data_IF_315362316960
#
_entry.id   IF_315362316960
#
_cell.length_a   1.000
_cell.length_b   1.000
_cell.length_c   1.000
_cell.angle_alpha   90.00
_cell.angle_beta   90.00
_cell.angle_gamma   90.00
#
_symmetry.space_group_name_H-M   'P 1'
#
loop_
_entity.id
_entity.type
_entity.pdbx_description
1 polymer ?
#
# COMPACT_ATOMS: atom_id res chain seq x y z
N UNK A 1 -11.21 -21.98 16.16
CA UNK A 1 -12.42 -20.93 15.76
C UNK A 1 -10.92 -19.55 16.13
N UNK A 2 -10.66 -19.11 15.33
CA UNK A 2 -9.61 -18.08 15.47
C UNK A 2 -10.70 -16.67 15.56
N UNK A 3 -10.59 -15.77 16.39
CA UNK A 3 -11.97 -14.53 16.57
C UNK A 3 -11.13 -13.63 15.26
N UNK A 4 -12.18 -13.39 14.42
CA UNK A 4 -11.65 -12.50 13.65
C UNK A 4 -12.19 -11.10 14.21
N UNK A 5 -10.42 -10.33 14.15
CA UNK A 5 -10.26 -8.88 14.76
C UNK A 5 -9.71 -8.01 13.83
N UNK A 6 -10.12 -7.10 13.50
CA UNK A 6 -9.22 -5.60 12.82
C UNK A 6 -8.65 -5.19 13.73
N UNK A 7 -7.03 -5.25 13.75
CA UNK A 7 -5.90 -4.40 15.12
C UNK A 7 -5.75 -2.94 14.85
N UNK A 8 -6.34 -2.16 15.71
CA UNK A 8 -6.69 -0.57 15.08
C UNK A 8 -4.82 -0.59 15.46
N UNK A 9 -3.77 -1.23 16.07
CA UNK A 9 -2.37 -0.75 15.67
C UNK A 9 -1.97 -1.08 14.49
N UNK A 10 -2.39 -2.41 14.14
CA UNK A 10 -1.63 -2.41 11.91
C UNK A 10 -2.31 -1.56 11.01
N UNK A 11 -3.63 -1.29 11.17
CA UNK A 11 -4.57 -0.10 10.56
C UNK A 11 -3.50 1.48 11.20
N UNK A 12 -3.40 1.82 11.71
CA UNK A 12 -3.28 2.99 11.94
C UNK A 12 -1.50 2.87 11.35
N UNK A 13 -0.79 1.84 11.72
CA UNK A 13 0.72 1.55 11.63
C UNK A 13 0.71 1.54 9.99
N UNK A 14 -0.13 1.32 8.97
CA UNK A 14 -0.53 1.62 7.98
C UNK A 14 -0.32 2.83 7.30
N UNK A 15 -1.17 3.53 7.86
CA UNK A 15 -1.83 5.00 7.14
C UNK A 15 -0.61 5.80 7.33
N UNK A 16 0.02 5.62 8.82
CA UNK A 16 1.13 6.53 8.99
C UNK A 16 2.86 6.53 8.44
N UNK A 17 2.48 5.19 8.06
CA UNK A 17 3.92 4.80 7.48
C UNK A 17 3.59 5.20 5.92
N UNK A 18 2.89 4.77 5.01
CA UNK A 18 2.87 5.65 4.16
C UNK A 18 2.65 6.70 3.66
N UNK A 19 2.29 7.98 4.92
CA UNK A 19 1.95 8.91 5.01
C UNK A 19 3.71 9.55 5.44
N UNK A 20 4.15 8.95 5.92
CA UNK A 20 5.77 9.17 6.08
C UNK A 20 6.82 8.43 4.54
N UNK A 21 6.18 7.67 4.17
CA UNK A 21 6.76 7.07 2.71
C UNK A 21 6.96 8.13 1.34
N UNK A 22 5.54 8.83 1.26
CA UNK A 22 5.44 9.38 0.77
C UNK A 22 6.07 11.11 0.93
N UNK A 23 6.16 11.41 2.32
CA UNK A 23 7.13 12.68 2.30
C UNK A 23 8.78 12.76 2.47
N UNK A 24 9.22 11.56 2.40
CA UNK A 24 10.61 11.08 2.43
C UNK A 24 10.94 11.37 1.26
N UNK A 25 9.91 11.08 -0.08
CA UNK A 25 10.10 11.10 -1.13
C UNK A 25 10.22 12.65 -1.59
N UNK A 26 9.60 13.38 -1.21
CA UNK A 26 9.37 14.62 -1.00
C UNK A 26 10.64 15.62 -0.66
N UNK A 27 11.61 14.96 0.09
CA UNK A 27 12.70 15.94 0.91
C UNK A 27 13.88 15.27 -0.35
N UNK A 28 13.87 14.17 -0.92
CA UNK A 28 15.18 13.67 -1.67
C UNK A 28 14.60 14.24 -3.38
N UNK A 29 13.78 14.55 -3.71
CA UNK A 29 13.49 15.06 -4.88
C UNK A 29 13.50 16.33 -5.73
N UNK A 30 14.20 16.82 -6.68
CA UNK A 30 13.63 17.74 -7.58
C UNK A 30 12.88 16.60 -9.00
N UNK A 31 12.72 15.72 -8.43
CA UNK A 31 11.05 14.90 -9.62
C UNK A 31 10.09 15.66 -9.46
N UNK A 32 9.86 15.39 -10.68
CA UNK A 32 8.33 15.70 -11.04
C UNK A 32 7.16 15.24 -10.35
N UNK A 33 6.48 16.24 -9.54
CA UNK A 33 5.41 15.55 -8.73
C UNK A 33 4.08 14.81 -9.82
N UNK A 34 3.88 14.27 -9.38
CA UNK A 34 3.03 13.23 -10.26
C UNK A 34 1.49 14.13 -9.74
N UNK A 35 0.75 14.59 -10.75
CA UNK A 35 -0.56 15.28 -10.72
C UNK A 35 -1.44 14.41 -9.94
N UNK A 36 -1.49 13.53 -9.19
CA UNK A 36 -2.37 12.81 -8.63
C UNK A 36 -2.02 12.17 -7.24
N UNK A 37 -2.29 13.17 -6.48
CA UNK A 37 -2.65 12.73 -4.89
C UNK A 37 -3.67 11.19 -4.48
N UNK A 38 -2.62 9.95 -5.07
CA UNK A 38 -3.54 8.81 -4.88
C UNK A 38 -3.43 8.61 -2.92
N UNK A 39 -2.59 9.12 -2.48
CA UNK A 39 -2.70 8.67 -0.62
C UNK A 39 -3.80 9.69 -0.53
N UNK A 40 -4.16 11.02 -1.08
CA UNK A 40 -5.29 12.35 -0.48
C UNK A 40 -6.53 10.89 -0.82
N UNK A 41 -6.60 10.26 -2.02
CA UNK A 41 -7.93 9.36 -2.68
C UNK A 41 -7.91 8.21 -1.44
N UNK A 42 -7.01 7.37 -0.97
CA UNK A 42 -7.12 7.19 -0.35
C UNK A 42 -7.59 6.86 1.50
N UNK A 43 -7.23 8.52 1.91
CA UNK A 43 -7.64 9.25 3.40
C UNK A 43 -9.17 9.54 2.63
N UNK A 44 -9.81 9.83 1.84
CA UNK A 44 -11.21 10.08 1.34
C UNK A 44 -11.87 8.79 1.17
N UNK A 45 -11.47 8.32 0.96
CA UNK A 45 -11.99 6.33 1.13
C UNK A 45 -12.10 5.88 1.91
N UNK A 46 -10.83 6.29 3.09
CA UNK A 46 -10.96 5.75 4.60
C UNK A 46 -11.43 6.94 5.02
N UNK A 47 -12.40 7.61 4.78
CA UNK A 47 -13.27 8.44 5.40
C UNK A 47 -14.60 8.00 4.91
N UNK A 48 -15.20 7.26 3.95
CA UNK A 48 -16.21 7.03 3.28
C UNK A 48 -16.47 5.92 4.28
N UNK A 49 -15.22 5.11 4.52
CA UNK A 49 -15.87 3.82 5.48
C UNK A 49 -15.63 4.00 6.76
N UNK A 50 -15.21 4.91 7.52
CA UNK A 50 -15.23 5.54 8.70
C UNK A 50 -16.71 5.95 9.30
N UNK A 51 -17.20 6.09 8.08
CA UNK A 51 -18.58 6.84 8.48
C UNK A 51 -19.62 6.14 7.96
N UNK A 52 -19.47 4.90 7.51
CA UNK A 52 -20.81 3.73 7.28
C UNK A 52 -21.04 4.15 5.84
N UNK A 53 -20.80 4.90 5.00
CA UNK A 53 -21.10 5.48 4.01
C UNK A 53 -20.71 4.03 2.97
N UNK A 54 -22.05 2.83 2.61
CA UNK A 54 -22.06 2.01 1.54
C UNK A 54 -21.66 2.41 0.21
N UNK A 55 -21.69 4.07 -0.43
CA UNK A 55 -21.90 3.94 -1.79
C UNK A 55 -20.53 4.43 -2.57
N UNK A 56 -19.74 3.39 -1.93
CA UNK A 56 -18.41 3.25 -2.67
C UNK A 56 -18.03 3.00 -4.12
N UNK A 57 -19.26 2.55 -4.34
CA UNK A 57 -19.23 2.79 -6.17
C UNK A 57 -19.64 3.77 -6.94
N UNK A 58 -20.08 4.91 -6.05
CA UNK A 58 -19.67 6.71 -6.92
C UNK A 58 -18.77 6.99 -6.09
N UNK A 59 -17.85 6.78 -5.80
CA UNK A 59 -16.45 6.76 -5.08
C UNK A 59 -15.32 6.70 -6.82
N UNK A 60 -15.50 5.91 -7.07
CA UNK A 60 -14.49 5.51 -8.40
C UNK A 60 -15.28 6.37 -9.79
N UNK A 61 -16.67 6.29 -9.72
CA UNK A 61 -17.23 6.63 -11.10
C UNK A 61 -17.14 8.70 -11.10
N UNK A 62 -16.94 9.18 -10.11
CA UNK A 62 -16.56 10.67 -9.99
C UNK A 62 -15.12 10.63 -10.16
N UNK A 63 -14.40 9.67 -10.45
CA UNK A 63 -12.88 10.53 -10.57
C UNK A 63 -12.88 10.27 -12.20
N UNK A 64 -11.89 11.72 -12.65
CA UNK A 64 -11.99 11.71 -14.11
C UNK A 64 -10.33 11.57 -14.53
N UNK A 65 -9.72 11.18 -13.43
CA UNK A 65 -8.38 10.75 -13.99
C UNK A 65 -7.62 9.64 -14.47
N UNK A 66 -6.96 9.64 -15.17
CA UNK A 66 -6.26 8.34 -15.56
C UNK A 66 -5.58 7.72 -14.63
N UNK A 67 -5.48 6.95 -13.63
CA UNK A 67 -5.21 6.08 -12.54
C UNK A 67 -3.75 4.79 -13.00
N UNK A 68 -2.63 5.16 -12.84
CA UNK A 68 -1.65 4.23 -12.89
C UNK A 68 -2.50 2.93 -11.88
N UNK A 69 -2.02 1.78 -12.09
CA UNK A 69 -2.15 0.30 -11.42
C UNK A 69 -1.80 0.89 -10.14
N UNK A 70 -0.95 1.10 -9.30
CA UNK A 70 -0.21 1.60 -8.47
C UNK A 70 -1.38 2.58 -7.49
N UNK A 71 -1.56 3.53 -8.01
CA UNK A 71 -2.79 4.32 -8.16
C UNK A 71 -3.93 3.80 -7.03
N UNK A 72 -4.43 3.21 -8.22
CA UNK A 72 -5.78 2.29 -7.61
C UNK A 72 -5.36 1.37 -6.68
N UNK A 73 -3.93 0.77 -6.22
CA UNK A 73 -3.59 -0.45 -5.49
C UNK A 73 -3.37 0.73 -4.30
N UNK A 74 -2.73 2.55 -3.75
CA UNK A 74 -2.86 3.02 -3.20
C UNK A 74 -3.78 3.39 -2.34
N UNK A 75 -5.05 3.73 -3.55
CA UNK A 75 -6.66 4.38 -3.48
C UNK A 75 -7.17 3.14 -2.70
N UNK A 76 -6.97 1.83 -2.94
CA UNK A 76 -8.12 1.08 -2.56
C UNK A 76 -7.62 0.56 -1.24
N UNK A 77 -6.65 0.72 -0.85
CA UNK A 77 -5.71 0.09 0.50
C UNK A 77 -6.59 0.29 1.64
N UNK A 78 -7.43 1.20 2.08
CA UNK A 78 -8.50 1.03 2.99
C UNK A 78 -9.75 -0.20 2.71
N UNK A 79 -10.17 -0.36 1.96
CA UNK A 79 -10.88 -1.49 1.42
C UNK A 79 -10.21 -2.69 1.68
N UNK A 80 -9.22 -3.10 0.98
CA UNK A 80 -8.38 -3.91 1.49
C UNK A 80 -8.54 -4.50 2.59
N UNK A 81 -7.45 -3.58 3.27
CA UNK A 81 -7.86 -4.10 4.88
C UNK A 81 -9.07 -4.11 5.43
N UNK A 82 -10.38 -3.09 5.22
CA UNK A 82 -11.79 -3.75 5.73
C UNK A 82 -12.28 -5.24 5.31
N UNK A 83 -12.03 -5.53 3.96
CA UNK A 83 -12.99 -6.39 3.42
C UNK A 83 -11.91 -7.44 3.35
N UNK A 84 -10.84 -7.63 4.10
CA UNK A 84 -9.97 -8.65 4.60
C UNK A 84 -10.42 -10.16 4.34
N UNK A 85 -11.32 -10.28 5.59
CA UNK A 85 -12.18 -11.67 5.54
C UNK A 85 -13.46 -11.99 4.17
N UNK A 86 -13.48 -10.94 3.50
CA UNK A 86 -14.67 -11.13 2.60
C UNK A 86 -13.65 -10.68 1.12
N UNK A 87 -13.25 -11.64 0.77
CA UNK A 87 -12.56 -11.35 -0.22
C UNK A 87 -13.63 -11.59 -1.72
N UNK A 88 -14.65 -11.64 -1.70
CA UNK A 88 -15.51 -11.78 -2.98
C UNK A 88 -16.11 -10.22 -3.10
N UNK A 89 -15.99 -9.39 -1.95
CA UNK A 89 -16.26 -8.23 -2.36
C UNK A 89 -15.30 -7.26 -2.74
N UNK A 90 -14.31 -7.66 -2.28
CA UNK A 90 -12.59 -7.13 -2.67
C UNK A 90 -12.40 -7.06 -4.47
N UNK A 91 -13.12 -8.68 -4.98
CA UNK A 91 -13.25 -9.01 -6.13
C UNK A 91 -13.78 -8.24 -7.02
N UNK A 92 -15.28 -8.40 -6.37
CA UNK A 92 -16.82 -7.22 -7.36
C UNK A 92 -16.09 -5.80 -7.33
N UNK A 93 -15.38 -4.82 -6.06
CA UNK A 93 -14.97 -3.85 -6.20
C UNK A 93 -14.04 -3.73 -7.25
N UNK A 94 -12.98 -4.18 -6.83
CA UNK A 94 -11.88 -4.29 -8.50
C UNK A 94 -12.59 -5.06 -10.28
N UNK A 95 -13.28 -5.36 -10.10
CA UNK A 95 -13.64 -5.75 -11.65
C UNK A 95 -14.76 -4.34 -11.87
N UNK A 96 -15.51 -3.72 -11.21
CA UNK A 96 -15.88 -2.44 -11.45
C UNK A 96 -14.93 -1.12 -11.81
N UNK A 97 -13.69 -1.46 -10.95
CA UNK A 97 -12.44 -0.32 -10.99
C UNK A 97 -11.91 -0.80 -12.28
N UNK A 98 -11.79 -1.77 -12.09
CA UNK A 98 -10.84 -2.88 -13.97
C UNK A 98 -11.92 -2.06 -15.03
N UNK A 99 -13.05 -2.20 -15.11
CA UNK A 99 -14.24 -1.87 -16.23
C UNK A 99 -14.10 -0.22 -16.53
N UNK A 100 -14.17 0.21 -15.20
CA UNK A 100 -13.61 1.97 -15.54
C UNK A 100 -12.74 2.54 -15.96
N UNK A 101 -11.49 2.02 -15.26
CA UNK A 101 -10.27 2.32 -15.88
C UNK A 101 -9.81 1.59 -16.66
N UNK A 102 -10.06 0.78 -17.48
CA UNK A 102 -9.52 -0.48 -18.73
C UNK A 102 -8.78 -1.24 -18.31
N UNK A 103 -8.37 -1.71 -16.81
CA UNK A 103 -7.21 -2.35 -16.60
C UNK A 103 -7.34 -3.73 -17.67
N UNK A 104 -6.15 -4.18 -18.09
CA UNK A 104 -5.58 -5.42 -18.25
C UNK A 104 -5.69 -6.10 -17.02
N UNK A 105 -5.55 -7.54 -18.11
CA UNK A 105 -5.39 -8.36 -16.81
C UNK A 105 -4.32 -8.67 -16.04
N UNK A 106 -3.16 -7.98 -16.52
CA UNK A 106 -1.71 -8.47 -15.74
C UNK A 106 -1.52 -7.54 -14.97
N UNK A 107 -2.36 -6.58 -15.13
CA UNK A 107 -2.90 -4.74 -14.04
C UNK A 107 -3.45 -5.35 -12.81
N UNK A 108 -4.96 -6.61 -13.06
CA UNK A 108 -5.89 -6.23 -12.26
C UNK A 108 -4.86 -7.41 -11.46
N UNK A 109 -4.56 -8.45 -11.67
CA UNK A 109 -3.60 -9.65 -10.96
C UNK A 109 -2.33 -8.99 -10.31
N UNK A 110 -2.14 -7.95 -10.79
CA UNK A 110 -0.78 -7.34 -9.89
C UNK A 110 -1.23 -6.57 -8.50
N UNK A 111 -2.28 -6.24 -8.84
CA UNK A 111 -3.10 -5.39 -7.33
C UNK A 111 -3.62 -6.44 -6.85
N UNK A 112 -4.49 -7.67 -7.36
CA UNK A 112 -4.12 -8.75 -6.32
C UNK A 112 -3.04 -9.18 -5.45
N UNK A 113 -2.00 -9.09 -5.80
CA UNK A 113 -0.92 -9.59 -5.71
C UNK A 113 -0.71 -8.63 -4.62
N UNK A 114 -1.37 -7.67 -4.18
CA UNK A 114 -0.98 -6.40 -3.23
C UNK A 114 -2.18 -6.84 -1.93
N UNK A 115 -3.67 -7.09 -3.00
CA UNK A 115 -4.32 -7.67 -1.34
C UNK A 115 -4.26 -9.26 -0.71
N UNK A 116 -3.60 -10.00 -1.71
CA UNK A 116 -3.28 -11.32 -0.66
C UNK A 116 -2.13 -10.74 0.38
N UNK A 117 -0.87 -9.92 0.21
CA UNK A 117 -0.41 -9.91 1.07
C UNK A 117 -0.71 -9.54 2.45
N UNK A 118 -2.04 -8.12 1.86
CA UNK A 118 -2.46 -7.35 2.81
C UNK A 118 -3.05 -8.82 3.59
N UNK A 119 -4.20 -9.62 2.98
CA UNK A 119 -4.77 -11.10 3.54
C UNK A 119 -3.58 -11.28 4.60
N UNK A 120 -2.59 -12.06 3.99
CA UNK A 120 -2.35 -12.53 4.97
C UNK A 120 -1.23 -12.00 5.86
N UNK A 121 -0.57 -10.80 6.23
CA UNK A 121 -0.65 -9.97 7.07
C UNK A 121 -1.46 -9.74 7.66
N UNK A 122 -2.71 -9.79 7.76
CA UNK A 122 -4.11 -9.65 8.75
C UNK A 122 -4.51 -11.04 9.46
N UNK A 123 -3.89 -12.03 8.93
CA UNK A 123 -4.56 -13.35 8.94
C UNK A 123 -3.25 -14.03 10.10
N UNK A 124 -1.66 -13.41 9.89
CA UNK A 124 -0.72 -13.12 10.22
C UNK A 124 -0.05 -15.02 9.87
N UNK A 125 -0.44 -15.42 8.48
CA UNK A 125 0.01 -16.59 7.66
C UNK A 125 1.34 -16.20 6.42
N UNK A 126 1.65 -14.49 7.07
CA UNK A 126 2.46 -14.06 5.76
C UNK A 126 4.06 -15.29 6.07
N UNK A 127 4.67 -15.46 5.41
CA UNK A 127 6.11 -15.82 5.24
C UNK A 127 6.97 -15.65 4.35
N UNK A 128 7.88 -14.38 4.84
CA UNK A 128 8.82 -14.35 4.03
C UNK A 128 9.62 -15.10 3.23
N UNK A 129 10.21 -16.08 3.73
CA UNK A 129 10.52 -17.59 3.11
C UNK A 129 9.86 -17.92 1.68
N UNK A 130 8.97 -17.60 1.97
CA UNK A 130 7.95 -18.58 0.40
C UNK A 130 7.32 -17.35 -0.42
N UNK A 131 7.94 -16.41 -0.97
CA UNK A 131 7.24 -15.16 -1.98
C UNK A 131 6.76 -15.70 -2.86
N UNK A 132 7.51 -16.44 -3.82
CA UNK A 132 6.82 -17.09 -4.88
C UNK A 132 5.05 -18.24 -4.40
N UNK A 133 5.72 -19.12 -3.32
CA UNK A 133 4.62 -19.67 -2.52
C UNK A 133 3.57 -18.92 -2.21
N UNK A 134 3.79 -17.94 -1.50
CA UNK A 134 2.30 -17.00 -1.20
C UNK A 134 1.34 -15.94 -2.01
N UNK A 135 2.64 -16.14 -3.06
CA UNK A 135 1.73 -14.74 -4.20
C UNK A 135 1.42 -15.03 -5.45
N UNK A 136 2.08 -16.99 -5.81
CA UNK A 136 1.51 -17.54 -6.87
C UNK A 136 0.11 -18.36 -6.99
N UNK A 137 -1.29 -18.60 -7.33
CA UNK A 137 -2.26 -18.89 -8.20
C UNK A 137 -2.35 -18.97 -9.04
N UNK A 138 -1.43 -18.04 -9.85
CA UNK A 138 -1.72 -17.46 -11.43
C UNK A 138 -0.34 -17.31 -12.60
N UNK A 139 -0.48 -16.94 -13.49
CA UNK A 139 0.45 -17.28 -14.73
C UNK A 139 1.27 -16.91 -15.31
N UNK A 140 2.06 -17.40 -15.88
CA UNK A 140 3.66 -17.49 -16.05
C UNK A 140 4.38 -15.92 -16.10
N UNK A 141 3.83 -15.21 -16.48
CA UNK A 141 4.26 -13.63 -16.61
C UNK A 141 4.64 -13.04 -15.01
N UNK A 142 3.48 -13.09 -14.53
CA UNK A 142 3.69 -12.49 -12.90
C UNK A 142 4.24 -13.36 -12.22
N UNK A 143 4.21 -14.69 -12.16
CA UNK A 143 5.42 -15.51 -11.83
C UNK A 143 6.77 -14.99 -12.00
N UNK A 144 6.98 -14.94 -13.21
CA UNK A 144 8.62 -14.39 -13.48
C UNK A 144 9.05 -13.12 -13.10
N UNK A 145 7.44 -12.03 -12.54
CA UNK A 145 8.26 -10.69 -11.65
C UNK A 145 8.66 -11.23 -10.44
N UNK A 146 7.67 -11.95 -9.97
CA UNK A 146 7.99 -12.68 -8.52
C UNK A 146 9.54 -13.18 -8.54
N UNK A 147 9.94 -14.37 -9.31
CA UNK A 147 10.85 -15.40 -9.38
C UNK A 147 11.83 -14.04 -8.98
N UNK A 148 11.82 -12.87 -9.92
CA UNK A 148 13.06 -11.75 -10.30
C UNK A 148 13.24 -11.14 -8.97
N UNK A 149 12.26 -10.85 -8.33
CA UNK A 149 12.06 -10.25 -7.18
C UNK A 149 12.82 -11.36 -5.85
N UNK A 150 12.43 -12.39 -5.74
CA UNK A 150 12.90 -13.59 -4.69
C UNK A 150 14.59 -13.75 -5.13
N UNK A 151 14.51 -13.72 -6.68
CA UNK A 151 16.12 -13.58 -6.76
C UNK A 151 16.62 -12.47 -6.27
N UNK A 152 16.25 -11.28 -6.63
CA UNK A 152 17.36 -10.03 -5.93
C UNK A 152 17.78 -9.72 -4.57
N UNK A 153 16.21 -10.53 -3.73
CA UNK A 153 15.97 -11.00 -2.09
C UNK A 153 17.37 -11.95 -1.55
N UNK A 154 16.88 -13.27 -2.17
CA UNK A 154 18.21 -14.27 -1.74
C UNK A 154 19.69 -13.41 -1.97
N UNK A 155 19.71 -12.87 -3.12
CA UNK A 155 21.16 -12.54 -3.52
C UNK A 155 21.85 -11.05 -3.02
N UNK A 156 20.93 -10.63 -1.99
CA UNK A 156 21.36 -9.30 -1.58
C UNK A 156 21.45 -8.05 -2.76
N UNK A 157 20.76 -8.31 -3.61
CA UNK A 157 20.80 -7.39 -4.78
C UNK A 157 21.25 -5.74 -4.85
N UNK A 158 22.32 -4.98 -5.21
CA UNK A 158 22.15 -3.75 -4.69
C UNK A 158 21.31 -3.30 -5.76
N UNK A 159 20.68 -1.92 -4.94
CA UNK A 159 19.40 -0.73 -5.19
C UNK A 159 19.51 -0.52 -6.81
N UNK A 160 20.78 -0.37 -7.33
CA UNK A 160 20.64 -0.01 -8.36
C UNK A 160 20.74 -0.95 -10.05
N UNK A 161 21.05 -2.40 -9.24
CA UNK A 161 20.97 -3.61 -10.23
C UNK A 161 19.41 -3.69 -10.12
N UNK A 162 18.97 -4.06 -9.14
CA UNK A 162 17.44 -4.01 -8.94
C UNK A 162 16.23 -2.96 -9.78
N UNK A 163 16.70 -1.87 -9.53
CA UNK A 163 16.12 -1.00 -10.53
C UNK A 163 16.05 -0.95 -12.01
N UNK A 164 17.52 -0.96 -12.36
CA UNK A 164 17.53 -1.46 -13.90
C UNK A 164 17.27 -2.41 -14.64
N UNK A 165 17.42 -3.56 -13.48
CA UNK A 165 16.41 -5.19 -13.97
C UNK A 165 14.72 -4.85 -13.87
N UNK A 166 14.64 -4.49 -13.16
CA UNK A 166 13.12 -4.29 -12.56
C UNK A 166 12.75 -3.20 -13.90
N UNK A 167 12.93 -2.20 -14.15
CA UNK A 167 12.78 -1.52 -15.31
C UNK A 167 12.87 -1.93 -17.02
N UNK A 168 13.98 -2.94 -16.53
CA UNK A 168 13.99 -3.53 -17.79
C UNK A 168 12.90 -4.37 -18.05
N UNK A 169 12.74 -5.33 -17.40
CA UNK A 169 11.57 -6.68 -17.62
C UNK A 169 10.55 -6.40 -16.99
N UNK A 170 9.83 -5.10 -16.68
CA UNK A 170 8.71 -5.27 -16.15
C UNK A 170 8.00 -3.90 -16.78
N UNK A 171 6.29 -4.11 -16.80
CA UNK A 171 6.05 -2.83 -17.60
C UNK A 171 5.90 -1.11 -16.63
N UNK A 172 6.44 -0.41 -17.41
CA UNK A 172 6.86 1.22 -16.11
C UNK A 172 5.14 1.18 -15.30
N UNK A 173 4.04 0.91 -16.04
CA UNK A 173 3.11 1.19 -15.42
C UNK A 173 2.52 0.27 -14.27
N UNK A 174 3.31 -0.58 -14.09
CA UNK A 174 3.70 -1.66 -12.79
C UNK A 174 4.36 -1.60 -11.99
N UNK A 175 5.51 -1.18 -12.07
CA UNK A 175 7.10 -0.29 -11.80
C UNK A 175 7.09 -0.51 -10.44
N UNK A 176 6.23 0.58 -9.72
CA UNK A 176 6.25 0.81 -7.99
C UNK A 176 5.42 -0.49 -7.48
N UNK A 177 4.24 -1.43 -8.07
CA UNK A 177 3.77 -2.29 -7.15
C UNK A 177 5.20 -3.23 -7.34
N UNK A 178 6.01 -3.74 -8.13
CA UNK A 178 6.56 -4.47 -7.63
C UNK A 178 7.87 -4.12 -7.41
N UNK A 179 8.40 -2.92 -7.53
CA UNK A 179 9.87 -2.09 -6.66
C UNK A 179 8.90 -2.20 -5.23
N UNK A 180 8.12 -2.18 -4.80
CA UNK A 180 7.33 -2.15 -3.33
C UNK A 180 7.22 -3.46 -2.55
N UNK A 181 7.12 -4.33 -3.36
CA UNK A 181 7.10 -5.50 -2.89
C UNK A 181 8.38 -6.21 -2.76
N UNK A 182 9.53 -5.70 -3.32
CA UNK A 182 10.55 -5.64 -3.12
C UNK A 182 11.02 -5.18 -2.56
N UNK A 183 11.18 -3.95 -1.72
CA UNK A 183 11.28 -3.17 -0.73
C UNK A 183 10.73 -3.63 0.78
N UNK A 184 9.35 -4.31 0.23
CA UNK A 184 8.73 -5.21 1.84
C UNK A 184 9.60 -6.09 2.23
N UNK A 185 9.78 -7.21 0.84
CA UNK A 185 10.76 -8.25 1.37
C UNK A 185 11.71 -8.33 1.70
N UNK A 186 12.73 -7.38 1.25
CA UNK A 186 14.38 -7.47 1.17
C UNK A 186 14.34 -7.04 2.51
N UNK A 187 13.71 -6.30 4.00
CA UNK A 187 14.77 -6.30 5.17
C UNK A 187 13.35 -6.15 6.04
N UNK A 188 12.09 -7.63 6.04
CA UNK A 188 11.02 -7.12 6.69
C UNK A 188 11.26 -6.87 8.11
N UNK A 189 12.25 -7.54 8.95
CA UNK A 189 12.14 -6.84 10.16
C UNK A 189 12.46 -5.07 10.30
N UNK A 190 13.29 -4.64 9.14
CA UNK A 190 13.89 -3.09 9.55
C UNK A 190 13.00 -2.60 8.55
N UNK A 191 11.55 -1.89 9.15
CA UNK A 191 10.96 -0.74 9.06
C UNK A 191 11.40 0.28 7.55
N UNK A 192 12.74 0.94 9.12
CA UNK A 192 13.73 2.20 8.42
C UNK A 192 14.41 1.93 6.91
N UNK A 193 15.20 0.61 6.74
CA UNK A 193 15.70 0.57 6.17
C UNK A 193 15.03 0.18 4.84
N UNK A 194 13.84 -0.52 4.70
CA UNK A 194 13.15 -0.93 3.39
C UNK A 194 11.81 0.50 3.37
N UNK A 195 11.77 1.21 4.35
CA UNK A 195 11.06 2.47 3.65
C UNK A 195 11.82 3.50 3.10
N UNK A 196 13.15 3.72 3.55
CA UNK A 196 14.19 4.62 2.95
C UNK A 196 14.90 4.05 1.29
N UNK A 197 14.69 2.64 1.63
CA UNK A 197 15.08 2.01 0.02
C UNK A 197 14.00 2.46 -1.16
N UNK A 198 12.85 2.07 -0.54
CA UNK A 198 11.83 2.85 -1.30
C UNK A 198 11.66 4.23 -2.07
N UNK A 199 11.88 5.27 -1.19
CA UNK A 199 12.54 6.67 -1.84
C UNK A 199 13.72 6.36 -2.86
N UNK A 200 14.33 5.92 -3.26
CA UNK A 200 15.94 5.69 -4.12
C UNK A 200 15.76 5.37 -5.19
N UNK A 201 14.33 5.13 -5.66
CA UNK A 201 14.16 4.63 -7.31
C UNK A 201 13.62 5.81 -7.72
N UNK A 202 14.16 6.15 -9.08
CA UNK A 202 14.29 7.32 -9.95
C UNK A 202 12.97 7.54 -11.03
N UNK A 203 12.09 6.09 -10.93
CA UNK A 203 10.41 6.27 -11.31
C UNK A 203 9.69 6.13 -10.38
N UNK A 204 8.54 6.76 -10.62
CA UNK A 204 7.27 6.64 -9.39
C UNK A 204 7.75 6.21 -8.10
N UNK A 205 8.77 6.92 -7.47
CA UNK A 205 9.28 6.64 -6.27
C UNK A 205 7.96 7.33 -5.13
N UNK A 206 7.16 8.17 -5.18
CA UNK A 206 6.35 8.27 -4.18
C UNK A 206 5.05 7.17 -3.98
N UNK A 207 4.74 6.65 -5.50
CA UNK A 207 3.72 5.52 -5.39
C UNK A 207 4.29 3.94 -5.01
N UNK A 208 5.47 3.78 -5.05
CA UNK A 208 6.21 2.89 -4.53
C UNK A 208 6.64 3.09 -3.08
N UNK A 209 7.21 4.37 -2.51
CA UNK A 209 7.15 4.59 -0.97
C UNK A 209 6.06 4.49 -0.39
N UNK A 210 4.83 4.88 -0.64
CA UNK A 210 3.46 4.96 -0.28
C UNK A 210 2.77 3.51 -0.17
N UNK A 211 2.99 2.20 -1.05
CA UNK A 211 3.34 1.07 -1.49
C UNK A 211 3.66 0.19 0.02
N UNK A 212 4.95 0.56 0.19
CA UNK A 212 5.97 0.00 0.99
C UNK A 212 5.67 0.61 2.10
N UNK A 213 5.33 1.78 2.48
CA UNK A 213 5.16 2.50 3.81
C UNK A 213 3.18 1.98 4.36
N UNK A 214 2.50 1.70 3.65
CA UNK A 214 1.75 0.66 4.28
C UNK A 214 1.94 -0.68 4.31
N UNK A 215 2.48 -1.35 3.39
CA UNK A 215 2.98 -2.76 3.65
C UNK A 215 3.66 -3.00 4.83
N UNK A 216 4.49 -2.29 5.10
CA UNK A 216 5.48 -2.23 6.73
C UNK A 216 4.70 -1.70 7.52
N UNK A 217 3.69 -0.51 7.50
CA UNK A 217 3.00 -0.31 9.20
C UNK A 217 1.80 -1.28 9.19
N UNK A 218 1.24 -2.03 8.11
CA UNK A 218 0.06 -2.90 8.21
C UNK A 218 0.89 -4.20 9.06
N UNK A 219 2.08 -4.49 8.46
CA UNK A 219 3.04 -5.57 9.20
C UNK A 219 3.38 -5.12 11.01
N UNK A 220 4.24 -4.20 10.98
CA UNK A 220 4.87 -4.03 12.26
C UNK A 220 3.94 -3.40 12.83
N UNK A 221 3.11 -2.50 12.75
CA UNK A 221 1.61 -1.73 13.43
C UNK A 221 2.32 -0.43 14.12
N UNK A 222 1.68 0.36 14.57
CA UNK A 222 1.80 1.38 15.21
C UNK A 222 2.80 1.85 16.10
N UNK A 223 2.94 0.63 16.97
CA UNK A 223 3.57 0.35 18.49
C UNK A 223 4.98 0.75 17.61
N UNK A 224 5.40 0.22 16.36
CA UNK A 224 6.80 -0.33 16.28
C UNK A 224 7.53 0.90 15.67
N UNK A 225 6.58 2.15 14.89
CA UNK A 225 7.33 2.77 14.06
C UNK A 225 8.14 3.91 15.31
N UNK A 226 9.31 4.12 14.68
CA UNK A 226 10.31 5.08 15.23
C UNK A 226 9.73 6.48 15.86
N UNK A 227 9.66 6.53 17.44
CA UNK A 227 8.76 7.37 17.78
C UNK A 227 9.73 8.82 17.02
N UNK A 228 10.18 9.05 16.78
CA UNK A 228 11.60 10.10 15.99
C UNK A 228 10.55 10.55 14.58
N UNK A 229 9.73 9.29 13.80
CA UNK A 229 9.19 9.46 12.25
C UNK A 229 7.76 9.56 13.03
N UNK A 230 7.12 9.61 14.45
CA UNK A 230 5.62 9.98 14.70
C UNK A 230 6.05 11.44 14.97
N UNK A 231 6.84 11.90 15.61
CA UNK A 231 6.82 13.38 16.05
C UNK A 231 7.75 14.48 15.51
N UNK A 232 8.25 13.82 14.35
CA UNK A 232 9.51 15.21 13.90
C UNK A 232 8.74 14.67 12.54
N UNK A 233 7.83 14.23 11.78
CA UNK A 233 7.42 14.92 10.42
C UNK A 233 7.87 16.08 9.81
N UNK A 234 9.23 16.34 9.95
CA UNK A 234 9.35 17.25 9.32
C UNK A 234 9.55 17.57 7.48
N UNK A 235 8.81 16.44 6.91
CA UNK A 235 8.86 16.38 5.91
C UNK A 235 7.82 17.20 4.79
N UNK A 236 7.21 18.00 5.49
CA UNK A 236 6.71 19.00 4.71
C UNK A 236 6.95 20.28 5.02
N UNK A 237 6.68 21.45 4.09
CA UNK A 237 7.08 22.76 3.82
C UNK A 237 6.19 23.27 6.22
N UNK A 238 4.92 22.70 6.17
CA UNK A 238 5.02 22.91 7.42
C UNK A 238 4.08 21.94 8.33
N UNK A 239 5.12 22.06 9.60
CA UNK A 239 5.33 20.73 10.82
C UNK A 239 3.55 21.03 11.27
N UNK A 240 2.88 21.87 11.40
CA UNK A 240 1.74 21.78 11.61
C UNK A 240 0.56 21.01 10.64
N UNK A 241 0.55 20.97 9.53
CA UNK A 241 -0.04 20.51 8.39
C UNK A 241 0.12 19.05 8.68
N UNK A 242 1.57 18.66 8.62
CA UNK A 242 1.66 17.20 8.94
C UNK A 242 1.33 16.74 10.03
N UNK A 243 1.44 17.39 11.35
CA UNK A 243 0.96 17.46 12.91
C UNK A 243 -1.00 17.02 12.92
N UNK A 244 -1.60 18.18 12.28
CA UNK A 244 -3.08 18.25 11.62
C UNK A 244 -3.48 16.63 10.97
N UNK A 245 -2.67 15.82 9.62
CA UNK A 245 -2.89 15.15 9.23
C UNK A 245 -2.67 14.04 9.60
N UNK A 246 -1.68 13.82 10.64
CA UNK A 246 -1.65 12.13 11.86
C UNK A 246 -2.92 12.39 12.30
N UNK A 247 -3.22 13.35 13.07
CA UNK A 247 -4.35 13.63 13.62
C UNK A 247 -5.52 13.21 12.91
N UNK A 248 -5.51 13.52 11.76
CA UNK A 248 -6.91 13.25 10.72
C UNK A 248 -6.88 11.52 10.59
N UNK A 249 -5.42 11.01 10.45
CA UNK A 249 -5.99 9.57 10.34
C UNK A 249 -5.77 8.99 11.35
N UNK A 250 -5.26 9.29 12.64
CA UNK A 250 -5.81 8.61 13.86
C UNK A 250 -7.17 8.47 14.31
N UNK A 251 -8.06 9.53 14.08
CA UNK A 251 -9.33 9.25 14.19
C UNK A 251 -10.30 8.56 13.03
N UNK A 252 -9.94 8.73 11.98
CA UNK A 252 -10.02 7.88 10.82
C UNK A 252 -10.54 6.26 10.78
N UNK A 253 -9.00 6.25 11.62
CA UNK A 253 -8.43 4.95 11.51
C UNK A 253 -9.38 3.88 12.78
N UNK A 254 -8.90 4.60 14.07
CA UNK A 254 -10.31 4.48 14.64
C UNK A 254 -11.66 4.17 14.51
N UNK A 255 -12.03 4.94 13.97
CA UNK A 255 -14.02 5.26 13.55
C UNK A 255 -13.81 3.99 12.38
N UNK A 256 -13.13 3.69 11.49
CA UNK A 256 -12.88 2.68 10.49
C UNK A 256 -12.73 1.23 11.38
N UNK A 257 -11.94 1.41 12.26
CA UNK A 257 -11.96 0.17 13.36
C UNK A 257 -13.58 -0.37 13.85
N UNK A 258 -13.91 1.00 14.83
CA UNK A 258 -14.98 0.93 15.37
C UNK A 258 -16.27 -0.04 14.14
N UNK A 259 -16.48 0.81 13.29
CA UNK A 259 -17.73 0.68 12.52
C UNK A 259 -17.15 -0.53 11.86
N UNK A 260 -15.95 -1.43 11.43
CA UNK A 260 -15.93 -2.51 11.51
C UNK A 260 -16.28 -3.35 12.30
N UNK A 261 -16.07 -3.21 13.50
CA UNK A 261 -16.23 -4.11 14.96
C UNK A 261 -18.31 -4.01 15.02
N UNK A 262 -18.56 -3.32 14.45
CA UNK A 262 -20.14 -3.08 14.79
C UNK A 262 -20.24 -2.01 15.57
N UNK A 263 -19.63 -1.33 16.25
CA UNK A 263 -19.47 -0.80 17.33
C UNK A 263 -19.91 0.71 17.42
N UNK A 264 -20.66 1.13 15.92
CA UNK A 264 -20.93 2.46 16.17
C UNK A 264 -22.10 2.39 15.99
N UNK A 265 -23.21 3.12 17.23
CA UNK A 265 -24.29 3.54 17.26
C UNK A 265 -24.99 4.58 16.14
N UNK A 266 -25.99 3.80 15.16
CA UNK A 266 -26.73 5.40 14.15
C UNK A 266 -27.13 6.20 14.87
#
# INVERSE_FOLDING_TARGET
MSLLFLPSDKVLGSFITAFIGKNLVNQHSNFIKNNHDSFSLACQLLQYLAINNYQFQLFWQTQSQHFFPSDIAIAMFPLMIYNYHNPKILEKELAIISNNYSLGKIEEDSIKIIITIVNLILTNELEFSEIIGNLTKGKDEIKNYLQLIEEFIKNHAPLTQVEEKLSTNIPKNLLSIYQSIYCFFSFPDNLKISLQRSSYFAQESEATAILTGYLLGLYHGYINIPYQWRTEINFTSSPIESNLKIKEIEILTEKLVANWQGKMDN
#
